data_IF_601492137998
#
_entry.id   IF_601492137998
#
_cell.length_a   1.000
_cell.length_b   1.000
_cell.length_c   1.000
_cell.angle_alpha   90.00
_cell.angle_beta   90.00
_cell.angle_gamma   90.00
#
_symmetry.space_group_name_H-M   'P 1'
#
loop_
_entity.id
_entity.type
_entity.pdbx_description
1 polymer ?
#
# COMPACT_ATOMS: atom_id res chain seq x y z
N UNK A 1 49.59 -20.88 -43.84
CA UNK A 1 49.46 -19.24 -42.69
C UNK A 1 47.93 -19.61 -43.46
N UNK A 2 47.29 -19.97 -42.45
CA UNK A 2 45.05 -19.98 -42.30
C UNK A 2 44.93 -19.86 -40.66
N UNK A 3 44.47 -18.91 -40.43
CA UNK A 3 43.94 -18.42 -38.63
C UNK A 3 42.09 -18.27 -38.79
N UNK A 4 42.26 -19.33 -38.74
CA UNK A 4 40.12 -19.11 -38.83
C UNK A 4 39.67 -18.56 -37.19
N UNK A 5 39.27 -17.66 -37.43
CA UNK A 5 39.01 -16.88 -36.06
C UNK A 5 37.45 -17.58 -35.40
N UNK A 6 37.52 -18.19 -34.62
CA UNK A 6 36.45 -18.37 -34.15
C UNK A 6 35.61 -17.30 -33.62
N UNK A 7 34.73 -16.62 -33.72
CA UNK A 7 33.88 -15.48 -33.23
C UNK A 7 32.51 -16.30 -32.70
N UNK A 8 32.96 -15.74 -30.97
CA UNK A 8 31.61 -16.80 -29.89
C UNK A 8 31.06 -15.32 -30.30
N UNK A 9 29.90 -15.49 -30.48
CA UNK A 9 28.56 -14.69 -30.41
C UNK A 9 27.82 -14.86 -29.31
N UNK A 10 28.03 -14.40 -28.35
CA UNK A 10 27.50 -14.17 -26.90
C UNK A 10 26.09 -13.37 -27.18
N UNK A 11 24.79 -14.49 -27.25
CA UNK A 11 23.34 -14.48 -27.08
C UNK A 11 23.27 -13.92 -26.12
N UNK A 12 23.05 -12.82 -25.78
CA UNK A 12 22.73 -11.71 -24.85
C UNK A 12 21.37 -12.25 -24.88
N UNK A 13 20.55 -13.57 -24.13
CA UNK A 13 19.24 -13.56 -24.22
C UNK A 13 18.82 -12.69 -23.15
N UNK A 14 18.02 -11.87 -23.64
CA UNK A 14 17.45 -10.78 -22.56
C UNK A 14 16.13 -11.19 -21.56
N UNK A 15 16.92 -10.74 -20.57
CA UNK A 15 15.95 -11.33 -19.34
C UNK A 15 15.25 -10.57 -19.10
N UNK A 16 14.19 -11.06 -19.74
CA UNK A 16 12.91 -10.17 -19.63
C UNK A 16 11.60 -10.01 -18.55
N UNK A 17 12.63 -9.93 -17.59
CA UNK A 17 11.75 -10.27 -16.27
C UNK A 17 12.22 -8.97 -14.94
N UNK A 18 11.79 -8.35 -14.25
CA UNK A 18 12.07 -7.47 -13.06
C UNK A 18 12.67 -8.20 -12.10
N UNK A 19 13.98 -8.62 -11.52
CA UNK A 19 14.36 -9.18 -10.40
C UNK A 19 13.31 -8.37 -9.56
N UNK A 20 13.01 -9.68 -8.11
CA UNK A 20 12.80 -9.46 -7.29
C UNK A 20 12.85 -8.56 -6.31
N UNK A 21 14.61 -8.26 -6.18
CA UNK A 21 15.14 -7.27 -5.35
C UNK A 21 15.29 -5.81 -5.89
N UNK A 22 14.51 -5.40 -7.20
CA UNK A 22 14.44 -4.48 -7.92
C UNK A 22 12.18 -4.42 -8.18
N UNK A 23 11.81 -5.21 -7.93
CA UNK A 23 10.61 -5.17 -8.05
C UNK A 23 9.89 -4.03 -6.95
N UNK A 24 10.13 -4.18 -5.50
CA UNK A 24 9.41 -3.35 -4.50
C UNK A 24 9.60 -1.66 -4.75
N UNK A 25 11.41 -1.65 -5.08
CA UNK A 25 11.24 -0.11 -5.84
C UNK A 25 10.80 0.35 -7.13
N UNK A 26 10.63 -0.61 -7.55
CA UNK A 26 10.05 -0.11 -9.17
C UNK A 26 8.16 -0.49 -9.32
N UNK A 27 7.73 -1.04 -8.62
CA UNK A 27 5.91 -0.88 -8.24
C UNK A 27 5.91 0.43 -7.30
N UNK A 28 6.76 0.48 -6.46
CA UNK A 28 6.60 1.94 -5.35
C UNK A 28 6.68 3.47 -6.38
N UNK A 29 7.98 3.37 -7.19
CA UNK A 29 7.74 4.13 -7.94
C UNK A 29 6.89 4.82 -9.17
N UNK A 30 6.42 3.43 -9.74
CA UNK A 30 5.38 3.60 -10.32
C UNK A 30 3.97 4.46 -10.03
N UNK A 31 3.53 3.44 -8.77
CA UNK A 31 2.81 4.06 -7.64
C UNK A 31 2.66 5.52 -7.81
N UNK A 32 3.96 5.72 -7.01
CA UNK A 32 4.08 7.20 -6.62
C UNK A 32 3.69 8.29 -7.58
N UNK A 33 4.02 8.06 -9.30
CA UNK A 33 4.15 8.72 -9.82
C UNK A 33 2.84 8.20 -10.86
N UNK A 34 1.47 7.28 -10.37
CA UNK A 34 0.52 7.06 -10.90
C UNK A 34 -0.27 8.21 -10.11
N UNK A 35 0.30 8.19 -8.31
CA UNK A 35 -0.43 9.16 -7.36
C UNK A 35 -0.80 10.62 -7.90
N UNK A 36 0.71 10.88 -8.40
CA UNK A 36 0.84 12.28 -8.62
C UNK A 36 -0.57 12.57 -10.08
N UNK A 37 -0.37 11.37 -10.81
CA UNK A 37 -1.37 12.05 -11.65
C UNK A 37 -3.05 11.96 -11.15
N UNK A 38 -3.01 11.33 -10.01
CA UNK A 38 -4.54 11.51 -9.73
C UNK A 38 -4.63 12.34 -8.49
N UNK A 39 -3.54 13.39 -8.42
CA UNK A 39 -3.66 14.93 -7.44
C UNK A 39 -3.64 14.61 -6.06
N UNK A 40 -3.49 13.36 -6.29
CA UNK A 40 -2.90 12.52 -4.77
C UNK A 40 -2.13 12.74 -4.13
N UNK A 41 -0.58 13.10 -4.60
CA UNK A 41 0.17 13.42 -4.20
C UNK A 41 0.88 14.98 -4.80
N UNK A 42 1.70 15.57 -4.24
CA UNK A 42 2.40 16.80 -4.75
C UNK A 42 3.21 16.41 -5.93
N UNK A 43 3.36 17.50 -6.69
CA UNK A 43 3.95 17.50 -7.91
C UNK A 43 5.21 17.68 -7.27
N UNK A 44 5.72 18.33 -6.34
CA UNK A 44 7.28 18.22 -5.99
C UNK A 44 8.09 17.00 -5.28
N UNK A 45 6.93 16.07 -5.33
CA UNK A 45 7.90 14.75 -4.64
C UNK A 45 8.27 14.03 -5.66
N UNK A 46 9.51 13.95 -5.49
CA UNK A 46 10.30 13.40 -6.24
C UNK A 46 10.33 11.63 -6.24
N UNK A 47 9.29 10.99 -7.27
CA UNK A 47 9.16 9.46 -6.72
C UNK A 47 10.24 8.70 -7.07
N UNK A 48 11.64 9.54 -7.72
CA UNK A 48 12.83 8.33 -8.44
C UNK A 48 13.73 8.24 -6.72
N UNK A 49 13.14 8.70 -5.93
CA UNK A 49 13.82 8.74 -4.09
C UNK A 49 12.27 8.41 -3.56
N UNK A 50 12.18 7.27 -3.25
CA UNK A 50 10.51 6.93 -2.37
C UNK A 50 11.47 7.71 -0.98
N UNK A 51 10.73 8.31 0.07
CA UNK A 51 11.16 8.71 1.08
C UNK A 51 11.33 7.55 2.35
N UNK A 52 11.33 6.55 2.10
CA UNK A 52 11.30 5.36 2.91
C UNK A 52 11.45 4.04 2.10
N UNK A 53 12.19 3.47 1.71
CA UNK A 53 12.76 2.28 1.25
C UNK A 53 11.87 1.10 1.46
N UNK A 54 10.74 1.02 1.49
CA UNK A 54 10.09 -0.03 1.50
C UNK A 54 10.25 -1.81 1.30
N UNK A 55 10.45 -3.34 1.69
CA UNK A 55 10.90 -4.15 1.07
C UNK A 55 9.68 -4.38 1.09
N UNK A 56 8.57 -4.35 0.17
CA UNK A 56 7.07 -4.80 -0.06
C UNK A 56 7.11 -6.35 -0.49
N UNK A 57 8.43 -7.15 -0.51
CA UNK A 57 8.34 -8.42 -0.16
C UNK A 57 8.54 -8.72 1.06
N UNK A 58 8.97 -7.92 1.96
CA UNK A 58 9.46 -8.86 3.51
C UNK A 58 8.16 -9.23 4.08
N UNK A 59 7.61 -9.63 4.53
CA UNK A 59 6.53 -10.22 4.84
C UNK A 59 6.45 -11.92 4.00
N UNK A 60 6.78 -12.00 2.89
CA UNK A 60 6.86 -13.08 2.32
C UNK A 60 8.22 -14.08 1.96
N UNK A 61 9.21 -13.14 2.50
CA UNK A 61 10.52 -13.74 2.59
C UNK A 61 10.63 -15.24 3.20
N UNK A 62 10.14 -14.96 4.32
CA UNK A 62 10.36 -16.33 4.64
C UNK A 62 9.66 -17.67 4.20
N UNK A 63 8.43 -17.20 3.10
CA UNK A 63 8.10 -18.13 1.92
C UNK A 63 8.63 -18.53 0.93
N UNK A 64 9.17 -17.46 0.67
CA UNK A 64 10.14 -17.54 -0.66
C UNK A 64 11.56 -18.09 -0.20
N UNK A 65 12.34 -18.25 1.21
CA UNK A 65 13.21 -18.47 1.24
C UNK A 65 12.88 -20.36 1.38
N UNK A 66 11.80 -20.48 2.08
CA UNK A 66 11.15 -21.84 2.43
C UNK A 66 11.14 -22.33 0.80
N UNK A 67 11.16 -21.64 -0.02
CA UNK A 67 10.45 -22.56 -1.29
C UNK A 67 9.02 -22.32 -1.67
N UNK A 68 8.14 -22.12 -0.52
CA UNK A 68 6.83 -22.46 -0.59
C UNK A 68 5.97 -21.53 -1.44
N UNK A 69 6.50 -20.55 -1.95
CA UNK A 69 6.34 -19.51 -3.14
C UNK A 69 7.50 -18.94 -3.52
N UNK A 70 7.21 -18.70 -4.98
CA UNK A 70 8.18 -18.39 -5.84
C UNK A 70 7.93 -17.05 -6.23
N UNK A 71 8.92 -16.18 -6.80
CA UNK A 71 8.49 -14.76 -7.63
C UNK A 71 8.75 -15.29 -8.90
N UNK A 72 7.80 -14.72 -9.69
CA UNK A 72 7.79 -14.60 -11.39
C UNK A 72 8.24 -13.23 -11.66
N UNK A 73 9.13 -13.21 -12.32
CA UNK A 73 9.73 -11.95 -12.74
C UNK A 73 9.04 -11.09 -13.96
N UNK A 74 8.39 -11.53 -15.00
CA UNK A 74 8.40 -11.72 -15.59
C UNK A 74 6.10 -10.91 -15.48
N UNK A 75 5.91 -11.61 -14.71
CA UNK A 75 4.25 -11.62 -13.89
C UNK A 75 4.87 -10.04 -13.15
N UNK A 76 6.46 -10.04 -12.30
CA UNK A 76 6.57 -8.46 -11.62
C UNK A 76 6.24 -7.24 -12.78
N UNK A 77 7.51 -7.77 -14.14
CA UNK A 77 7.04 -6.66 -14.75
C UNK A 77 6.03 -6.12 -15.36
N UNK A 78 5.13 -6.89 -15.45
CA UNK A 78 4.06 -6.68 -15.84
C UNK A 78 3.24 -5.94 -15.60
N UNK A 79 2.95 -6.32 -13.96
CA UNK A 79 2.96 -5.45 -12.63
C UNK A 79 2.84 -4.26 -13.10
N UNK A 80 3.85 -3.84 -12.87
CA UNK A 80 5.08 -2.47 -12.58
C UNK A 80 4.48 -1.77 -14.05
N UNK A 81 4.66 -2.26 -15.80
CA UNK A 81 3.87 -1.91 -16.44
C UNK A 81 2.21 -1.58 -16.63
N UNK A 82 1.82 -2.46 -15.83
CA UNK A 82 0.00 -2.42 -15.78
C UNK A 82 -0.12 -0.95 -14.43
N UNK A 83 0.76 -0.77 -13.34
CA UNK A 83 0.28 0.31 -12.79
C UNK A 83 0.78 1.48 -13.56
N UNK A 84 2.29 1.52 -13.77
CA UNK A 84 2.56 2.61 -14.85
C UNK A 84 1.20 3.30 -16.20
N UNK A 85 0.79 2.39 -16.55
CA UNK A 85 0.21 2.11 -17.94
C UNK A 85 -1.79 2.89 -17.15
N UNK A 86 -2.06 2.63 -15.80
CA UNK A 86 -3.05 2.55 -15.33
C UNK A 86 -3.43 4.72 -15.18
N UNK A 87 -4.99 4.62 -15.75
CA UNK A 87 -4.98 6.15 -15.73
C UNK A 87 -6.58 5.91 -14.59
N UNK A 88 -6.64 4.87 -13.81
CA UNK A 88 -7.83 4.67 -13.19
C UNK A 88 -7.18 4.97 -11.88
N UNK A 89 -7.97 6.04 -11.74
CA UNK A 89 -8.41 7.13 -9.84
C UNK A 89 -9.64 6.92 -9.58
N UNK A 90 -9.19 6.19 -8.61
CA UNK A 90 -11.16 5.83 -7.77
C UNK A 90 -10.72 5.95 -6.06
N UNK A 91 -11.21 7.12 -6.07
CA UNK A 91 -12.25 7.58 -4.64
C UNK A 91 -11.04 8.04 -4.07
N UNK A 92 -9.72 8.97 -4.21
CA UNK A 92 -8.31 9.37 -3.73
C UNK A 92 -7.57 8.22 -3.76
N UNK A 93 -7.73 6.82 -4.64
CA UNK A 93 -6.62 5.97 -4.34
C UNK A 93 -6.05 5.66 -5.26
N UNK A 94 -5.14 5.14 -5.78
CA UNK A 94 -4.85 4.87 -7.18
C UNK A 94 -4.63 3.42 -6.93
N UNK A 95 -5.91 2.38 -7.72
CA UNK A 95 -6.22 1.37 -7.75
C UNK A 95 -5.00 0.50 -8.33
N UNK A 96 -4.03 -0.20 -7.50
CA UNK A 96 -2.94 -1.15 -8.22
C UNK A 96 -3.70 -2.27 -8.61
N UNK A 97 -3.28 -2.14 -9.96
CA UNK A 97 -3.80 -3.73 -10.63
C UNK A 97 -3.28 -4.98 -9.74
N UNK A 98 -4.32 -5.91 -9.76
CA UNK A 98 -3.78 -6.81 -8.74
C UNK A 98 -2.39 -7.62 -9.11
N UNK A 99 -1.29 -7.08 -8.51
CA UNK A 99 0.18 -7.55 -8.61
C UNK A 99 0.38 -8.82 -7.63
N UNK A 100 -1.27 -10.01 -7.91
CA UNK A 100 -1.10 -11.03 -7.20
C UNK A 100 -0.31 -12.20 -7.45
N UNK A 101 -0.38 -12.19 -9.04
CA UNK A 101 0.70 -13.27 -9.89
C UNK A 101 2.02 -12.82 -9.82
N UNK A 102 2.67 -12.05 -9.11
CA UNK A 102 3.56 -11.48 -8.66
C UNK A 102 4.45 -12.96 -7.59
N UNK A 103 3.37 -13.45 -6.99
CA UNK A 103 4.19 -14.61 -5.42
C UNK A 103 3.26 -15.73 -6.71
N UNK A 104 4.17 -16.57 -6.77
CA UNK A 104 3.11 -17.93 -7.08
C UNK A 104 3.37 -18.91 -6.27
N UNK A 105 2.31 -19.35 -5.41
CA UNK A 105 2.48 -20.98 -4.70
C UNK A 105 2.34 -21.82 -5.41
N UNK A 106 1.77 -23.08 -4.94
CA UNK A 106 2.11 -24.37 -5.07
C UNK A 106 0.48 -25.01 -4.99
N UNK A 107 -0.62 -24.22 -4.42
CA UNK A 107 -1.79 -24.86 -4.26
C UNK A 107 -2.62 -25.11 -5.61
N UNK A 108 -3.12 -25.98 -5.95
CA UNK A 108 -4.25 -26.07 -6.66
C UNK A 108 -5.32 -25.49 -7.08
N UNK A 109 -6.20 -25.30 -7.48
CA UNK A 109 -7.19 -25.27 -7.55
C UNK A 109 -8.64 -25.93 -7.07
N UNK A 110 -9.05 -25.45 -5.97
CA UNK A 110 -9.73 -26.21 -4.89
C UNK A 110 -9.09 -26.56 -3.93
N UNK A 111 -7.88 -26.33 -3.83
CA UNK A 111 -7.15 -26.90 -2.18
C UNK A 111 -7.29 -25.74 -1.13
N UNK A 112 -7.28 -26.00 -0.13
CA UNK A 112 -7.26 -24.56 1.01
C UNK A 112 -6.41 -23.46 0.98
N UNK A 113 -6.31 -22.16 0.91
CA UNK A 113 -5.62 -21.53 0.76
C UNK A 113 -4.20 -21.09 1.53
N UNK A 114 -3.29 -21.29 1.10
CA UNK A 114 -2.08 -21.00 1.49
C UNK A 114 -0.86 -20.47 1.01
N UNK A 115 -0.30 -20.68 0.02
CA UNK A 115 -0.07 -20.39 -1.77
C UNK A 115 -0.69 -20.75 -2.64
N UNK A 116 -1.52 -20.11 -3.25
CA UNK A 116 -2.35 -20.22 -4.55
C UNK A 116 -1.10 -20.17 -5.52
N UNK A 117 -1.47 -21.22 -6.78
CA UNK A 117 -0.84 -21.53 -7.92
C UNK A 117 -1.39 -20.31 -8.73
N UNK A 118 -0.50 -20.24 -9.92
CA UNK A 118 -0.41 -19.26 -10.80
C UNK A 118 -1.65 -18.72 -11.47
N UNK A 119 -2.55 -17.48 -11.42
CA UNK A 119 -3.68 -17.43 -12.41
C UNK A 119 -4.77 -17.75 -10.87
N UNK A 120 -4.52 -18.01 -10.00
CA UNK A 120 -5.68 -18.85 -8.51
C UNK A 120 -5.28 -17.70 -7.71
N UNK A 121 -6.78 -17.00 -6.98
CA UNK A 121 -6.26 -16.45 -5.91
C UNK A 121 -7.55 -17.10 -5.14
N UNK A 122 -7.06 -16.58 -3.55
CA UNK A 122 -8.03 -16.86 -2.55
C UNK A 122 -8.89 -16.49 -2.50
N UNK A 123 -9.92 -17.58 -2.69
CA UNK A 123 -11.61 -16.95 -2.63
C UNK A 123 -12.24 -17.50 -1.39
N UNK A 124 -12.03 -16.33 -0.45
CA UNK A 124 -12.86 -16.48 1.06
C UNK A 124 -14.89 -17.81 0.64
N UNK A 125 -15.28 -18.27 1.32
CA UNK A 125 -16.04 -18.90 1.81
C UNK A 125 -16.75 -17.87 3.14
N UNK A 126 -17.51 -16.45 3.09
CA UNK A 126 -18.19 -16.27 4.22
C UNK A 126 -19.12 -16.61 5.57
N UNK A 127 -19.15 -17.84 5.46
CA UNK A 127 -19.39 -19.16 6.53
C UNK A 127 -18.57 -19.62 7.04
N UNK A 128 -17.35 -19.97 6.91
CA UNK A 128 -16.46 -20.94 7.40
C UNK A 128 -14.95 -19.93 7.31
N UNK A 129 -15.08 -18.24 6.58
CA UNK A 129 -13.74 -17.88 7.03
C UNK A 129 -12.70 -18.52 6.46
N UNK A 130 -13.10 -19.77 6.03
CA UNK A 130 -11.73 -20.44 4.61
C UNK A 130 -11.86 -19.89 3.68
N UNK A 131 -11.25 -19.95 2.65
CA UNK A 131 -10.93 -19.95 0.87
C UNK A 131 -10.55 -21.22 0.48
N UNK A 132 -10.71 -21.37 -1.01
CA UNK A 132 -9.93 -22.25 -1.39
C UNK A 132 -9.38 -21.30 -2.54
N UNK A 133 -8.42 -22.08 -3.43
CA UNK A 133 -7.81 -21.41 -4.68
C UNK A 133 -8.26 -21.64 -5.83
N UNK A 134 -9.31 -20.25 -6.33
CA UNK A 134 -10.32 -20.69 -7.45
C UNK A 134 -9.73 -19.71 -8.76
N UNK A 135 -9.68 -20.21 -9.75
CA UNK A 135 -9.86 -18.99 -10.76
C UNK A 135 -10.45 -17.96 -10.40
N UNK A 136 -9.49 -16.50 -10.47
CA UNK A 136 -10.60 -15.26 -10.75
C UNK A 136 -10.00 -14.92 -11.53
N UNK A 137 -11.05 -15.43 -12.67
CA UNK A 137 -10.96 -14.45 -14.16
C UNK A 137 -11.15 -12.94 -13.36
N UNK A 138 -10.50 -12.29 -13.54
CA UNK A 138 -10.48 -10.93 -12.83
C UNK A 138 -11.59 -10.29 -13.33
N UNK A 139 -12.83 -9.67 -13.11
CA UNK A 139 -13.62 -8.79 -12.69
C UNK A 139 -12.89 -7.56 -13.05
N UNK A 140 -13.08 -6.86 -14.23
CA UNK A 140 -12.39 -5.54 -13.65
C UNK A 140 -13.22 -4.82 -12.96
N UNK A 141 -12.59 -4.25 -11.61
CA UNK A 141 -13.48 -4.07 -11.11
C UNK A 141 -13.62 -2.48 -11.33
N UNK A 142 -15.40 -2.49 -12.13
CA UNK A 142 -15.18 -1.01 -12.73
C UNK A 142 -16.27 -0.07 -11.84
N UNK A 143 -15.90 1.08 -11.34
CA UNK A 143 -16.66 1.76 -10.48
C UNK A 143 -17.47 1.88 -10.54
N UNK A 144 -18.90 2.14 -9.77
CA UNK A 144 -20.08 2.60 -10.23
C UNK A 144 -19.83 4.13 -10.65
N UNK A 145 -20.75 4.36 -11.56
CA UNK A 145 -21.19 5.85 -12.30
C UNK A 145 -21.43 6.36 -10.75
N UNK A 146 -21.75 7.99 -10.52
CA UNK A 146 -22.82 9.16 -10.64
C UNK A 146 -24.10 8.28 -10.60
N UNK A 147 -24.94 8.49 -9.20
CA UNK A 147 -25.84 7.74 -9.09
C UNK A 147 -26.58 6.18 -9.29
N UNK A 148 -25.62 5.64 -9.14
CA UNK A 148 -25.80 3.90 -9.71
C UNK A 148 -25.15 3.90 -7.76
N UNK A 149 -25.87 2.57 -7.66
CA UNK A 149 -25.51 1.55 -6.82
C UNK A 149 -23.51 1.71 -6.41
N UNK A 150 -23.38 1.77 -4.90
CA UNK A 150 -22.05 1.43 -4.28
C UNK A 150 -22.29 -0.41 -4.36
N UNK A 151 -20.80 -0.62 -5.32
CA UNK A 151 -20.47 -2.01 -5.64
C UNK A 151 -20.10 -2.58 -3.88
N UNK A 152 -20.52 -3.84 -3.73
CA UNK A 152 -20.00 -4.05 -2.14
C UNK A 152 -18.67 -5.66 -2.65
N UNK A 153 -17.69 -5.45 -2.21
CA UNK A 153 -16.95 -5.21 -0.78
C UNK A 153 -17.02 -3.68 -0.91
N UNK A 154 -17.08 -2.54 -0.23
CA UNK A 154 -16.93 -1.24 0.69
C UNK A 154 -16.09 -1.50 1.15
N UNK A 155 -14.19 -1.58 0.66
CA UNK A 155 -13.26 -1.40 0.92
C UNK A 155 -13.34 0.12 0.67
N UNK A 156 -12.93 0.88 1.75
CA UNK A 156 -12.95 2.51 1.78
C UNK A 156 -12.11 3.05 0.47
N UNK A 157 -13.02 3.72 -0.37
CA UNK A 157 -12.80 3.87 -1.81
C UNK A 157 -13.02 3.24 -3.01
N UNK A 158 -13.43 1.71 -2.89
CA UNK A 158 -13.46 0.89 -3.91
C UNK A 158 -14.99 0.87 -4.30
N UNK A 159 -15.84 2.13 -5.09
CA UNK A 159 -17.36 1.66 -5.40
C UNK A 159 -17.45 2.47 -6.33
N UNK A 160 -17.02 3.76 -6.34
CA UNK A 160 -17.40 5.14 -7.03
C UNK A 160 -16.46 5.45 -7.51
N UNK A 161 -16.92 5.97 -9.11
CA UNK A 161 -15.83 6.87 -10.17
C UNK A 161 -14.80 8.23 -9.26
N UNK A 162 -14.03 8.66 -9.70
CA UNK A 162 -13.07 9.70 -8.59
C UNK A 162 -13.55 10.59 -8.52
N UNK A 163 -14.97 11.46 -9.19
CA UNK A 163 -15.26 12.49 -8.13
C UNK A 163 -16.54 12.31 -7.38
N UNK A 164 -16.97 11.09 -6.90
CA UNK A 164 -17.83 10.47 -6.52
C UNK A 164 -17.65 10.07 -5.23
N UNK A 165 -18.59 9.33 -3.98
CA UNK A 165 -17.78 9.39 -3.22
C UNK A 165 -19.33 7.82 -2.80
N UNK A 166 -19.34 7.11 -2.26
CA UNK A 166 -20.33 5.78 -1.57
C UNK A 166 -21.50 6.69 -0.50
N UNK A 167 -22.23 7.49 -0.75
CA UNK A 167 -22.89 7.82 0.19
C UNK A 167 -24.83 7.45 0.23
N UNK A 168 -25.65 7.60 2.00
CA UNK A 168 -26.51 7.03 1.87
C UNK A 168 -27.68 7.86 0.81
N UNK A 169 -28.08 7.33 0.18
CA UNK A 169 -29.47 7.92 -0.45
C UNK A 169 -30.44 6.92 -0.27
N UNK A 170 -31.64 7.53 0.43
CA UNK A 170 -33.08 6.92 0.09
C UNK A 170 -32.80 5.35 0.00
N UNK A 171 -32.83 4.26 1.11
CA UNK A 171 -32.65 2.90 0.96
C UNK A 171 -31.67 2.25 0.82
N UNK A 172 -30.27 3.14 0.30
CA UNK A 172 -28.99 2.45 -0.25
C UNK A 172 -27.90 3.09 -0.02
N UNK A 173 -26.68 2.92 -0.60
CA UNK A 173 -25.38 3.92 -0.30
C UNK A 173 -25.31 3.29 -2.03
N UNK A 174 -25.32 4.88 -2.99
CA UNK A 174 -25.12 5.18 -4.01
C UNK A 174 -24.12 6.37 -3.96
N UNK A 175 -23.59 5.97 -5.51
CA UNK A 175 -22.00 7.11 -5.35
C UNK A 175 -22.79 8.50 -5.81
N UNK A 176 -22.40 9.58 -4.76
CA UNK A 176 -22.83 11.12 -4.78
C UNK A 176 -21.53 11.70 -5.36
N UNK A 177 -21.99 12.55 -6.01
CA UNK A 177 -20.64 13.88 -6.28
C UNK A 177 -20.12 14.21 -4.87
N UNK A 178 -19.14 14.73 -5.04
CA UNK A 178 -17.55 15.04 -3.96
C UNK A 178 -18.12 16.46 -4.13
N UNK A 179 -17.89 17.61 -3.21
CA UNK A 179 -18.08 18.54 -3.00
C UNK A 179 -17.44 19.60 -3.04
N UNK A 180 -17.32 20.21 -4.33
CA UNK A 180 -16.29 21.37 -5.05
C UNK A 180 -15.97 22.18 -4.27
N UNK A 181 -14.63 23.14 -4.81
CA UNK A 181 -13.93 23.72 -3.70
C UNK A 181 -15.12 25.27 -3.75
N UNK A 182 -15.36 25.27 -2.46
CA UNK A 182 -16.03 26.17 -1.95
C UNK A 182 -17.50 26.06 -1.21
N UNK A 183 -17.77 24.97 -1.60
CA UNK A 183 -18.86 24.01 -1.01
C UNK A 183 -18.30 23.46 0.04
N UNK A 184 -19.79 23.10 0.48
CA UNK A 184 -19.95 22.81 1.83
C UNK A 184 -19.60 20.94 2.12
N UNK A 185 -18.87 20.81 3.26
CA UNK A 185 -18.40 19.30 3.47
C UNK A 185 -18.71 18.88 4.82
N UNK A 186 -18.12 16.96 4.79
CA UNK A 186 -18.24 16.51 6.03
C UNK A 186 -16.86 15.78 5.93
N UNK A 187 -16.04 16.19 6.72
CA UNK A 187 -14.58 15.60 6.67
C UNK A 187 -13.62 15.17 5.32
N UNK A 188 -14.35 14.29 4.54
CA UNK A 188 -13.26 13.81 3.29
C UNK A 188 -14.13 13.98 2.25
N UNK A 189 -15.33 14.85 2.14
CA UNK A 189 -16.61 14.43 0.63
C UNK A 189 -15.69 15.35 0.19
N UNK A 190 -14.52 16.37 -0.01
CA UNK A 190 -14.47 16.97 -1.24
C UNK A 190 -13.71 16.47 -2.41
N UNK A 191 -13.38 17.26 -3.44
CA UNK A 191 -12.70 16.82 -4.67
C UNK A 191 -11.69 16.85 -4.65
N UNK A 192 -11.03 15.66 -4.93
CA UNK A 192 -9.59 15.41 -4.72
C UNK A 192 -8.28 16.20 -4.58
N UNK A 193 -7.34 16.47 -4.14
CA UNK A 193 -6.56 18.16 -3.99
C UNK A 193 -7.38 18.77 -2.98
N UNK A 194 -8.20 18.50 -2.51
CA UNK A 194 -8.94 19.56 -1.40
C UNK A 194 -9.11 18.46 -0.24
N UNK A 195 -9.35 19.39 0.87
CA UNK A 195 -9.77 19.02 2.20
C UNK A 195 -10.47 20.21 2.83
N UNK A 196 -11.57 19.36 3.92
CA UNK A 196 -12.71 20.11 4.79
C UNK A 196 -12.37 21.23 5.46
N UNK A 197 -12.01 22.20 5.57
CA UNK A 197 -11.69 23.45 5.97
C UNK A 197 -12.85 23.67 6.63
N UNK A 198 -12.97 24.28 8.02
CA UNK A 198 -14.41 24.60 8.57
C UNK A 198 -15.60 24.22 7.79
N UNK A 199 -15.94 23.01 7.58
CA UNK A 199 -17.33 22.71 6.67
C UNK A 199 -17.36 23.20 5.39
N UNK A 200 -15.98 23.78 4.68
CA UNK A 200 -16.10 24.21 3.31
C UNK A 200 -14.73 23.68 2.66
N UNK A 201 -14.93 23.17 1.47
CA UNK A 201 -13.96 22.90 0.73
C UNK A 201 -13.05 23.88 0.01
N UNK A 202 -11.63 23.48 0.48
CA UNK A 202 -10.51 24.40 0.33
C UNK A 202 -9.32 23.93 -0.02
N UNK A 203 -8.34 24.19 -1.14
CA UNK A 203 -7.38 23.37 -1.67
C UNK A 203 -6.19 22.78 -0.63
N UNK A 204 -5.93 21.84 -1.11
CA UNK A 204 -4.63 21.56 0.15
C UNK A 204 -2.92 22.45 -0.46
N UNK A 205 -2.82 22.63 0.87
CA UNK A 205 -1.24 23.73 0.90
C UNK A 205 -0.66 23.27 0.18
N UNK A 206 0.10 23.72 -1.13
CA UNK A 206 1.04 23.50 -1.72
C UNK A 206 2.84 23.61 -1.16
N UNK A 207 3.51 23.15 -1.60
CA UNK A 207 4.84 22.92 -1.37
C UNK A 207 5.69 24.46 -1.02
N UNK A 208 6.07 24.94 -0.19
CA UNK A 208 6.57 25.82 0.57
C UNK A 208 5.48 27.02 0.97
N UNK A 209 4.35 26.44 1.00
CA UNK A 209 3.16 27.11 1.68
C UNK A 209 3.12 27.27 3.09
N UNK A 210 2.59 28.39 3.81
CA UNK A 210 2.34 28.24 4.73
C UNK A 210 1.17 27.35 5.30
N UNK A 211 1.70 26.59 6.50
CA UNK A 211 0.55 25.73 7.22
C UNK A 211 0.30 25.78 8.86
N UNK A 212 -0.79 25.14 9.23
CA UNK A 212 -1.20 25.66 10.49
C UNK A 212 -1.55 24.00 11.29
N UNK A 213 -1.92 22.97 10.23
CA UNK A 213 -1.72 21.61 10.81
C UNK A 213 -1.46 20.52 9.00
N UNK A 214 -2.22 19.22 9.28
CA UNK A 214 -2.08 18.56 8.23
C UNK A 214 -2.79 18.60 6.44
N UNK A 215 -3.22 20.07 6.52
CA UNK A 215 -3.29 20.36 5.56
C UNK A 215 -2.85 20.58 3.60
N UNK A 216 -1.72 19.98 3.85
CA UNK A 216 -0.64 20.14 2.83
C UNK A 216 -1.09 18.71 2.25
N UNK A 217 -0.55 19.71 0.63
CA UNK A 217 -0.58 18.34 -0.85
C UNK A 217 -0.30 16.72 -0.56
N UNK A 218 -0.48 15.89 -0.73
CA UNK A 218 -0.04 14.42 -0.09
C UNK A 218 1.05 14.43 -0.50
N UNK A 219 1.85 13.47 0.61
CA UNK A 219 3.11 13.55 0.51
C UNK A 219 4.30 14.68 1.16
N UNK A 220 3.32 15.84 1.48
CA UNK A 220 4.25 16.90 2.00
C UNK A 220 3.59 16.37 3.35
N UNK A 221 4.10 17.21 4.28
CA UNK A 221 4.11 17.47 5.41
C UNK A 221 4.19 19.00 6.19
N UNK A 222 4.17 18.86 7.14
CA UNK A 222 3.50 20.79 7.79
C UNK A 222 5.04 20.93 8.88
N UNK A 223 5.84 21.25 8.25
CA UNK A 223 7.37 21.31 8.68
C UNK A 223 7.78 23.04 9.25
N UNK A 224 7.99 23.01 10.70
CA UNK A 224 7.63 24.69 10.61
C UNK A 224 7.07 25.86 10.61
N UNK A 225 5.87 25.34 10.04
CA UNK A 225 4.57 25.78 9.90
C UNK A 225 4.90 26.12 7.94
N UNK A 226 5.39 25.37 7.33
CA UNK A 226 5.66 25.38 6.42
C UNK A 226 5.14 24.24 5.57
N UNK A 227 4.46 23.80 4.44
CA UNK A 227 4.72 22.38 3.79
C UNK A 227 5.68 22.22 2.74
N UNK A 228 6.40 21.06 3.73
CA UNK A 228 7.74 20.27 2.71
C UNK A 228 7.49 19.24 2.67
N UNK A 229 8.47 18.61 1.98
CA UNK A 229 9.14 17.13 2.29
C UNK A 229 9.18 16.56 3.49
N UNK A 230 8.86 15.63 4.29
CA UNK A 230 9.11 14.68 5.18
C UNK A 230 10.25 14.76 5.56
N UNK A 231 11.11 14.86 6.94
CA UNK A 231 12.50 14.90 7.34
C UNK A 231 12.83 13.83 6.97
N UNK A 232 13.95 13.53 6.94
CA UNK A 232 15.14 12.43 6.42
C UNK A 232 15.53 12.26 7.71
N UNK A 233 16.38 10.90 8.27
CA UNK A 233 16.95 10.55 9.35
C UNK A 233 17.96 11.55 9.78
N UNK A 234 18.20 11.56 11.03
CA UNK A 234 19.19 12.09 11.43
C UNK A 234 18.83 14.04 11.89
N UNK A 235 17.61 14.65 10.73
CA UNK A 235 16.99 15.61 10.95
C UNK A 235 16.41 16.12 12.11
N UNK A 236 16.48 17.52 12.63
CA UNK A 236 15.89 17.69 14.25
C UNK A 236 14.29 17.76 13.76
N UNK A 237 13.87 17.23 14.75
CA UNK A 237 12.04 17.26 14.25
C UNK A 237 11.52 17.57 15.97
N UNK A 238 10.06 18.17 15.80
CA UNK A 238 9.68 18.43 16.75
C UNK A 238 8.30 17.57 17.01
N UNK A 239 7.99 16.56 15.90
CA UNK A 239 6.58 15.64 15.84
C UNK A 239 6.95 14.23 15.03
N UNK A 240 6.52 13.33 15.34
CA UNK A 240 6.75 11.55 14.60
C UNK A 240 5.82 12.12 13.13
N UNK A 241 5.60 13.12 13.09
CA UNK A 241 4.03 13.53 11.60
C UNK A 241 5.65 13.91 10.56
N UNK A 242 6.09 14.79 11.05
CA UNK A 242 7.40 15.60 10.55
C UNK A 242 8.41 14.54 9.75
N UNK A 243 8.74 13.64 10.44
CA UNK A 243 9.65 12.53 9.97
C UNK A 243 9.08 11.96 8.83
N UNK A 244 10.08 11.08 7.69
CA UNK A 244 9.88 10.07 7.06
C UNK A 244 9.84 9.25 7.19
N UNK A 245 10.06 8.50 8.45
CA UNK A 245 10.00 7.21 8.95
C UNK A 245 9.06 7.39 10.09
N UNK A 246 8.11 8.29 10.09
CA UNK A 246 7.11 8.44 11.27
C UNK A 246 7.39 7.99 12.70
N UNK A 247 9.26 8.71 12.81
CA UNK A 247 9.65 8.10 14.03
C UNK A 247 10.54 9.68 14.32
N UNK A 248 10.20 10.32 15.13
CA UNK A 248 10.83 11.83 16.20
C UNK A 248 11.29 11.13 17.41
N UNK A 249 12.66 10.82 17.53
CA UNK A 249 13.25 10.40 18.87
C UNK A 249 14.54 11.08 19.22
N UNK A 250 14.02 11.73 20.61
CA UNK A 250 15.20 12.85 21.19
C UNK A 250 14.65 14.13 20.76
N UNK A 251 14.20 14.36 19.87
CA UNK A 251 14.11 15.49 18.62
C UNK A 251 15.17 15.44 17.25
N UNK A 252 14.79 13.98 17.32
CA UNK A 252 15.67 13.72 15.97
C UNK A 252 15.11 12.58 15.04
N UNK A 253 14.84 12.69 13.86
CA UNK A 253 14.03 11.59 13.13
C UNK A 253 15.07 10.34 13.01
N UNK A 254 14.60 9.38 13.24
CA UNK A 254 14.94 8.34 13.47
C UNK A 254 14.53 7.29 12.78
N UNK A 255 15.26 5.73 12.48
CA UNK A 255 14.92 4.77 11.91
C UNK A 255 14.45 3.89 13.04
N UNK A 256 13.39 3.03 13.16
CA UNK A 256 12.59 2.09 14.35
C UNK A 256 13.99 0.71 14.47
N UNK A 257 13.91 0.33 15.63
CA UNK A 257 15.06 -1.49 15.49
C UNK A 257 14.46 -2.36 14.89
N UNK A 258 15.39 -3.06 14.39
CA UNK A 258 15.01 -4.03 13.00
C UNK A 258 14.36 -5.09 13.90
N UNK A 259 14.06 -5.93 13.14
CA UNK A 259 13.29 -7.50 13.70
C UNK A 259 14.85 -8.20 14.70
N UNK A 260 14.30 -8.72 15.73
CA UNK A 260 14.99 -9.25 16.63
C UNK A 260 15.92 -8.06 17.33
N UNK A 261 16.18 -7.29 16.94
CA UNK A 261 16.51 -6.17 17.53
C UNK A 261 16.09 -5.61 19.52
N UNK A 262 17.38 -5.47 20.12
CA UNK A 262 16.45 -4.71 22.03
C UNK A 262 15.58 -3.85 21.09
N UNK A 263 14.34 -3.78 21.92
CA UNK A 263 13.62 -2.29 21.99
C UNK A 263 12.86 -1.80 23.56
N UNK A 264 12.33 -0.88 23.62
CA UNK A 264 11.84 0.17 24.36
C UNK A 264 10.93 1.42 24.02
N UNK A 265 10.00 2.05 24.69
CA UNK A 265 9.48 3.08 24.38
C UNK A 265 10.41 4.23 23.70
N UNK A 266 11.57 4.56 24.21
CA UNK A 266 12.68 5.42 23.75
C UNK A 266 13.45 4.50 22.55
N UNK A 267 13.19 3.37 22.49
CA UNK A 267 14.00 2.91 21.11
C UNK A 267 12.69 1.89 20.42
N UNK A 268 11.56 2.57 20.03
CA UNK A 268 10.45 1.69 18.96
C UNK A 268 11.13 0.99 18.04
N UNK A 269 10.30 -0.25 17.46
CA UNK A 269 10.55 -1.24 16.46
C UNK A 269 10.52 0.00 15.17
N UNK A 270 10.64 -0.55 13.98
CA UNK A 270 10.49 -0.69 12.60
C UNK A 270 9.10 -0.51 12.76
N UNK A 271 8.33 0.25 11.88
CA UNK A 271 6.59 0.73 11.53
C UNK A 271 6.95 -1.11 11.06
N UNK A 272 5.35 -1.42 11.55
CA UNK A 272 5.14 -3.32 11.09
C UNK A 272 6.02 -4.05 11.93
N UNK A 273 6.69 -3.61 12.63
CA UNK A 273 7.29 -4.67 14.30
C UNK A 273 6.04 -4.21 15.95
N UNK A 274 6.58 -4.71 16.48
CA UNK A 274 6.02 -4.27 17.67
C UNK A 274 7.31 -4.53 18.65
N UNK A 275 7.30 -4.30 20.15
CA UNK A 275 8.19 -4.47 20.97
C UNK A 275 7.74 -5.61 21.75
N UNK A 276 7.47 -6.73 21.99
CA UNK A 276 7.85 -8.05 23.02
C UNK A 276 8.65 -8.25 24.07
N UNK A 277 8.78 -8.07 25.46
CA UNK A 277 9.30 -8.34 25.96
C UNK A 277 11.00 -7.90 25.81
N UNK A 278 10.92 -6.45 25.02
CA UNK A 278 12.49 -5.89 25.17
C UNK A 278 12.85 -6.50 23.47
N UNK A 279 12.43 -7.00 22.97
CA UNK A 279 12.87 -7.39 21.35
C UNK A 279 12.07 -7.20 20.55
N UNK A 280 12.01 -6.76 19.40
CA UNK A 280 11.13 -6.35 18.26
C UNK A 280 11.14 -7.40 17.04
N UNK A 281 9.67 -7.77 17.55
CA UNK A 281 8.90 -9.07 17.03
C UNK A 281 8.15 -8.66 16.04
N UNK A 282 7.50 -9.71 14.66
CA UNK A 282 6.47 -9.20 13.94
C UNK A 282 5.39 -8.80 14.64
N UNK A 283 4.32 -7.90 14.17
CA UNK A 283 2.57 -7.76 14.85
C UNK A 283 2.45 -9.08 14.73
N UNK A 284 1.84 -9.41 16.06
CA UNK A 284 1.20 -11.20 15.61
C UNK A 284 0.29 -10.96 14.97
N UNK A 285 0.26 -11.98 14.22
CA UNK A 285 -1.22 -12.52 12.99
C UNK A 285 -2.21 -13.24 13.50
N UNK A 286 -2.87 -13.64 12.16
CA UNK A 286 -4.08 -14.62 12.77
C UNK A 286 -3.77 -15.46 13.61
N UNK A 287 -4.70 -15.94 14.82
CA UNK A 287 -4.46 -16.35 15.77
C UNK A 287 -3.33 -16.66 16.60
N UNK A 288 -2.52 -16.14 16.86
CA UNK A 288 -1.55 -15.33 17.74
C UNK A 288 -1.91 -14.81 18.76
N UNK A 289 -1.36 -14.73 19.90
CA UNK A 289 -1.60 -13.91 21.15
C UNK A 289 -1.00 -12.16 20.94
N UNK A 290 -1.88 -12.03 21.59
CA UNK A 290 -1.62 -10.13 21.43
C UNK A 290 -2.74 -9.21 22.60
N UNK A 291 -1.54 -8.34 22.68
CA UNK A 291 -2.15 -7.86 23.87
C UNK A 291 -2.33 -5.98 23.44
N UNK A 292 -2.28 -5.79 21.88
CA UNK A 292 -3.05 -4.32 21.50
C UNK A 292 -2.69 -4.50 19.96
N UNK A 293 -1.88 -4.18 19.09
CA UNK A 293 -1.69 -4.19 17.65
C UNK A 293 -1.25 -5.37 17.25
N UNK A 294 -2.35 -5.94 16.15
CA UNK A 294 -2.22 -6.77 14.77
C UNK A 294 -1.14 -6.55 14.11
N UNK A 295 -0.94 -7.22 12.98
CA UNK A 295 -0.64 -6.92 11.61
C UNK A 295 -1.72 -5.71 10.73
N UNK A 296 -1.27 -5.39 9.49
CA UNK A 296 -2.00 -3.95 9.13
C UNK A 296 -3.71 -4.25 8.82
N UNK A 297 -4.38 -5.48 9.11
CA UNK A 297 -6.14 -5.57 9.02
C UNK A 297 -6.20 -5.86 10.21
N UNK A 298 -5.33 -6.28 11.30
CA UNK A 298 -6.30 -6.99 12.43
C UNK A 298 -6.41 -6.15 13.61
N UNK A 299 -7.30 -7.55 14.01
CA UNK A 299 -8.13 -6.80 15.33
C UNK A 299 -7.34 -7.44 16.65
N UNK A 300 -7.35 -7.19 18.19
CA UNK A 300 -6.81 -8.08 19.31
C UNK A 300 -8.36 -8.45 19.94
N UNK A 301 -8.68 -9.61 19.88
CA UNK A 301 -9.79 -9.89 19.91
C UNK A 301 -9.76 -10.76 21.33
N UNK A 302 -10.06 -10.50 22.69
CA UNK A 302 -9.77 -11.45 23.50
C UNK A 302 -8.21 -12.06 23.65
N UNK A 303 -7.49 -10.98 23.78
CA UNK A 303 -6.00 -11.25 23.29
C UNK A 303 -5.73 -12.38 22.40
N UNK A 304 -6.41 -12.27 21.13
CA UNK A 304 -5.70 -12.89 20.07
C UNK A 304 -6.28 -12.20 19.08
N UNK A 305 -5.04 -12.13 18.20
CA UNK A 305 -4.97 -11.66 16.63
C UNK A 305 -6.02 -12.70 15.80
N UNK A 306 -7.41 -11.59 15.60
CA UNK A 306 -8.21 -12.11 14.40
C UNK A 306 -8.10 -10.71 13.19
N UNK A 307 -7.06 -11.62 12.21
CA UNK A 307 -7.52 -11.22 10.91
C UNK A 307 -8.10 -11.65 9.95
N UNK A 308 -9.10 -11.89 9.53
CA UNK A 308 -10.31 -12.39 8.51
C UNK A 308 -9.93 -12.71 7.65
N UNK A 309 -8.46 -12.15 7.26
CA UNK A 309 -7.51 -12.45 5.64
C UNK A 309 -6.85 -13.75 6.00
N UNK A 310 -6.14 -13.84 6.89
CA UNK A 310 -5.21 -15.07 7.26
C UNK A 310 -5.76 -16.19 8.02
N UNK A 311 -6.88 -16.91 8.13
CA UNK A 311 -7.37 -18.34 9.02
C UNK A 311 -6.51 -18.85 8.17
N UNK A 312 -5.37 -19.42 8.41
CA UNK A 312 -4.74 -21.26 8.21
C UNK A 312 -6.14 -22.08 8.36
N UNK A 313 -6.48 -22.89 6.96
CA UNK A 313 -7.79 -23.82 7.19
C UNK A 313 -6.91 -24.92 7.81
N UNK A 314 -7.67 -25.47 9.10
CA UNK A 314 -7.57 -26.87 9.21
C UNK A 314 -8.76 -27.80 8.67
#
# INVERSE_FOLDING_TARGET
MSRWSALSLVLLAGCEGLPAESYCREVTRAECEASKRCGLLSQSVDCARPLVSYDCLFQYRAALDAGTLEYDPKAGQKCVDDVRASTQCIGGRFVIPSCRDVLVGQGAEGEPCGTCGAGLACVRNSTTDCGVCTRVDTPTLIPSKRGEPCVSPQVDGIGCELDSWCGAADGGSVCLPRAALGEGCMTSTCVLGAWCKEGVCAPLTAFGQACSDASCEGGLTCVDGTCDMPLGVGVGCSANSECASGLCLDGTCAVGRPLKSPCSEEAPCQPGLHCVEGTCAPLPVHGEACSGQCGALGQCIDGVCFDATLQVCR
#
